data_IF_200904060858
#
_entry.id   IF_200904060858
#
_cell.length_a   1.000
_cell.length_b   1.000
_cell.length_c   1.000
_cell.angle_alpha   90.00
_cell.angle_beta   90.00
_cell.angle_gamma   90.00
#
_symmetry.space_group_name_H-M   'P 1'
#
loop_
_entity.id
_entity.type
_entity.pdbx_description
1 polymer ?
#
# COMPACT_ATOMS: atom_id res chain seq x y z
N UNK A 1 -41.96 41.75 -46.33
CA UNK A 1 -40.52 40.75 -45.99
C UNK A 1 -40.12 40.93 -44.63
N UNK A 2 -40.79 41.75 -43.80
CA UNK A 2 -39.51 42.00 -42.52
C UNK A 2 -40.08 40.93 -41.41
N UNK A 3 -41.36 39.98 -41.58
CA UNK A 3 -41.64 38.95 -40.36
C UNK A 3 -40.26 37.72 -41.09
N UNK A 4 -39.93 37.21 -41.95
CA UNK A 4 -39.36 36.27 -41.80
C UNK A 4 -37.29 36.46 -41.86
N UNK A 5 -37.03 37.70 -41.63
CA UNK A 5 -35.93 38.23 -41.30
C UNK A 5 -35.38 38.17 -39.68
N UNK A 6 -36.58 38.60 -38.87
CA UNK A 6 -36.60 37.73 -37.75
C UNK A 6 -36.42 37.01 -37.29
N UNK A 7 -37.19 36.15 -37.59
CA UNK A 7 -36.73 34.20 -37.48
C UNK A 7 -35.72 33.76 -37.69
N UNK A 8 -35.31 34.42 -38.52
CA UNK A 8 -33.72 34.10 -39.07
C UNK A 8 -32.88 34.14 -38.15
N UNK A 9 -32.99 35.26 -37.68
CA UNK A 9 -31.62 36.28 -36.46
C UNK A 9 -31.75 35.44 -34.89
N UNK A 10 -32.82 35.04 -34.82
CA UNK A 10 -33.62 34.12 -33.57
C UNK A 10 -32.55 32.75 -33.71
N UNK A 11 -32.79 32.43 -34.56
CA UNK A 11 -32.14 30.72 -34.46
C UNK A 11 -30.62 30.92 -34.80
N UNK A 12 -29.92 31.69 -35.55
CA UNK A 12 -28.92 31.89 -35.65
C UNK A 12 -28.03 32.66 -33.74
N UNK A 13 -29.11 33.11 -32.87
CA UNK A 13 -28.73 32.94 -31.70
C UNK A 13 -28.97 31.89 -30.65
N UNK A 14 -29.55 31.39 -31.11
CA UNK A 14 -29.94 30.16 -30.22
C UNK A 14 -28.75 28.54 -31.06
N UNK A 15 -28.58 28.92 -31.96
CA UNK A 15 -27.00 28.33 -32.03
C UNK A 15 -25.24 28.65 -31.86
N UNK A 16 -25.33 29.69 -31.25
CA UNK A 16 -24.47 30.06 -30.83
C UNK A 16 -24.00 29.72 -29.19
N UNK A 17 -25.14 29.17 -28.28
CA UNK A 17 -25.44 28.57 -27.47
C UNK A 17 -25.12 27.11 -27.11
N UNK A 18 -24.73 26.76 -28.14
CA UNK A 18 -24.10 25.03 -27.40
C UNK A 18 -22.64 25.81 -26.82
N UNK A 19 -22.96 25.72 -25.68
CA UNK A 19 -21.68 25.85 -24.55
C UNK A 19 -20.59 24.68 -24.94
N UNK A 20 -19.36 25.13 -25.04
CA UNK A 20 -18.56 24.06 -25.19
C UNK A 20 -18.47 23.51 -23.84
N UNK A 21 -19.12 22.16 -23.69
CA UNK A 21 -19.18 21.35 -22.54
C UNK A 21 -17.34 21.19 -22.16
N UNK A 22 -16.81 21.98 -21.66
CA UNK A 22 -15.37 21.79 -20.94
C UNK A 22 -15.57 20.64 -19.95
N UNK A 23 -15.50 19.38 -20.61
CA UNK A 23 -15.32 17.61 -20.25
C UNK A 23 -13.84 17.86 -20.16
N UNK A 24 -13.41 17.46 -19.10
CA UNK A 24 -11.76 17.60 -18.17
C UNK A 24 -12.39 15.58 -18.20
N UNK A 25 -11.55 15.25 -19.28
CA UNK A 25 -10.80 13.97 -19.13
C UNK A 25 -9.96 13.36 -18.40
N UNK A 26 -9.99 12.42 -17.55
CA UNK A 26 -8.42 12.27 -17.22
C UNK A 26 -8.61 10.74 -17.50
N UNK A 27 -7.45 10.00 -18.33
CA UNK A 27 -7.80 8.85 -19.07
C UNK A 27 -6.18 8.60 -19.62
N UNK A 28 -5.30 9.51 -19.81
CA UNK A 28 -3.69 8.96 -19.53
C UNK A 28 -2.74 8.98 -17.53
N UNK A 29 -1.99 7.67 -18.22
CA UNK A 29 -1.21 7.37 -17.02
C UNK A 29 -0.55 8.41 -15.90
N UNK A 30 -0.10 9.45 -17.37
CA UNK A 30 0.32 10.73 -16.26
C UNK A 30 -0.32 11.79 -15.59
N UNK A 31 -1.69 11.70 -16.22
CA UNK A 31 -2.77 12.48 -15.20
C UNK A 31 -3.60 11.60 -13.69
N UNK A 32 -3.15 10.47 -14.19
CA UNK A 32 -3.54 9.54 -12.65
C UNK A 32 -2.19 9.36 -11.86
N UNK A 33 -1.03 9.21 -12.14
CA UNK A 33 0.01 9.71 -11.29
C UNK A 33 0.13 10.51 -10.78
N UNK A 34 -0.42 11.86 -10.91
CA UNK A 34 -0.82 13.44 -10.23
C UNK A 34 -1.58 12.87 -8.59
N UNK A 35 -2.55 11.45 -8.75
CA UNK A 35 -3.02 11.21 -7.49
C UNK A 35 -2.14 10.23 -6.28
N UNK A 36 -2.68 10.50 -5.34
CA UNK A 36 -2.29 9.58 -4.15
C UNK A 36 -2.72 8.14 -4.08
N UNK A 37 -2.16 6.95 -4.36
CA UNK A 37 -3.02 5.73 -3.84
C UNK A 37 -1.88 5.04 -3.07
N UNK A 38 -2.33 3.64 -2.63
CA UNK A 38 -1.50 2.95 -1.74
C UNK A 38 -1.10 2.38 -2.73
N UNK A 39 0.57 2.03 -2.73
CA UNK A 39 1.34 0.77 -3.45
C UNK A 39 0.25 -0.68 -3.50
N UNK A 40 0.53 -1.30 -4.63
CA UNK A 40 0.25 -2.56 -4.72
C UNK A 40 -1.51 -2.38 -4.57
N UNK A 41 -2.12 -1.48 -4.82
CA UNK A 41 -3.61 -1.27 -5.17
C UNK A 41 -4.12 -0.96 -6.69
N UNK A 42 -3.38 -0.86 -7.62
CA UNK A 42 -3.50 -0.35 -9.13
C UNK A 42 -2.60 -0.28 -10.06
N UNK A 43 -3.11 -0.87 -10.70
CA UNK A 43 -2.38 -1.49 -12.17
C UNK A 43 -2.76 -0.16 -13.19
N UNK A 44 -1.94 1.18 -13.11
CA UNK A 44 -1.87 1.88 -14.76
C UNK A 44 -0.98 1.72 -15.58
N UNK A 45 -1.72 1.40 -16.57
CA UNK A 45 -1.55 0.83 -17.89
C UNK A 45 -0.95 2.03 -18.85
N UNK A 46 -0.37 2.13 -19.65
CA UNK A 46 0.79 2.70 -20.54
C UNK A 46 -0.47 3.70 -21.89
N UNK A 47 -1.67 2.73 -22.02
CA UNK A 47 -3.16 3.35 -22.18
C UNK A 47 -3.90 4.36 -21.45
N UNK A 48 -3.68 4.52 -20.38
CA UNK A 48 -4.08 5.03 -19.11
C UNK A 48 -5.78 4.51 -19.14
N UNK A 49 -5.54 3.56 -18.70
CA UNK A 49 -6.87 2.22 -18.30
C UNK A 49 -5.96 2.15 -16.72
N UNK A 50 -6.88 2.61 -16.10
CA UNK A 50 -6.35 1.82 -15.26
C UNK A 50 -7.13 0.32 -14.79
N UNK A 51 -7.08 -0.70 -13.56
CA UNK A 51 -7.23 -1.88 -13.16
C UNK A 51 -6.90 -1.88 -11.89
N UNK A 52 -7.94 -2.46 -10.98
CA UNK A 52 -7.34 -2.56 -9.36
C UNK A 52 -6.35 -4.10 -9.80
N UNK A 53 -5.53 -4.11 -8.76
CA UNK A 53 -4.79 -5.16 -8.57
C UNK A 53 -5.53 -6.48 -8.08
N UNK A 54 -5.89 -7.50 -8.83
CA UNK A 54 -6.22 -8.59 -7.78
C UNK A 54 -4.96 -9.95 -7.58
N UNK A 55 -5.65 -9.69 -6.51
CA UNK A 55 -4.71 -10.71 -5.67
C UNK A 55 -5.35 -12.09 -6.01
N UNK A 56 -4.37 -12.97 -7.21
CA UNK A 56 -4.55 -14.16 -7.22
C UNK A 56 -4.72 -15.76 -6.65
N UNK A 57 -3.20 -15.26 -5.92
CA UNK A 57 -2.87 -16.54 -4.99
C UNK A 57 -2.59 -15.76 -3.42
N UNK A 58 -2.83 -16.48 -2.20
CA UNK A 58 -2.53 -16.73 -0.95
C UNK A 58 -0.58 -16.72 -1.27
N UNK A 59 -0.04 -15.49 -0.65
CA UNK A 59 1.29 -16.04 -1.06
C UNK A 59 1.54 -15.10 0.18
N UNK A 60 3.47 -15.56 0.22
CA UNK A 60 4.08 -15.02 1.92
C UNK A 60 4.84 -13.56 1.42
N UNK A 61 3.89 -12.35 2.31
CA UNK A 61 4.19 -10.99 2.23
C UNK A 61 5.88 -10.29 2.61
N UNK A 62 6.11 -11.22 3.39
CA UNK A 62 6.64 -10.76 4.68
C UNK A 62 8.45 -10.70 3.67
N UNK A 63 8.82 -11.71 2.83
CA UNK A 63 10.14 -11.80 2.32
C UNK A 63 10.38 -10.32 1.36
N UNK A 64 9.29 -10.08 0.29
CA UNK A 64 9.39 -9.50 -0.32
C UNK A 64 8.85 -7.91 -0.03
N UNK A 65 9.06 -7.52 1.30
CA UNK A 65 7.80 -6.29 1.77
C UNK A 65 9.40 -5.26 1.79
N UNK A 66 10.85 -5.60 1.90
CA UNK A 66 11.54 -4.74 1.62
C UNK A 66 11.94 -4.03 0.51
N UNK A 67 11.39 -4.36 -0.87
CA UNK A 67 11.36 -4.29 -2.05
C UNK A 67 10.31 -3.36 -2.28
N UNK A 68 9.50 -2.70 -1.35
CA UNK A 68 8.69 -1.86 -1.78
C UNK A 68 9.02 -0.73 -0.96
N UNK A 69 8.59 0.95 -1.31
CA UNK A 69 8.69 2.11 -0.48
C UNK A 69 7.28 2.57 -0.66
N UNK A 70 7.06 3.18 0.32
CA UNK A 70 5.39 4.19 0.93
C UNK A 70 5.77 5.24 0.96
N UNK A 71 5.27 6.46 0.48
CA UNK A 71 5.01 7.95 1.17
C UNK A 71 4.52 7.72 2.47
N UNK A 72 5.15 8.59 3.41
CA UNK A 72 4.48 9.14 4.87
C UNK A 72 4.81 10.71 5.00
N UNK A 73 4.19 11.53 6.04
CA UNK A 73 4.44 12.71 6.34
C UNK A 73 6.02 13.40 6.67
N UNK A 74 7.05 12.01 7.22
CA UNK A 74 7.73 12.57 7.60
C UNK A 74 9.11 11.84 6.75
N UNK A 75 9.08 11.51 5.63
CA UNK A 75 9.38 11.03 4.33
C UNK A 75 8.96 10.04 3.82
N UNK A 76 10.04 8.94 2.59
CA UNK A 76 9.61 7.98 1.95
C UNK A 76 9.99 6.60 2.84
N UNK A 77 9.39 5.52 2.97
CA UNK A 77 9.60 4.54 4.27
C UNK A 77 9.49 3.39 3.40
N UNK A 78 10.84 2.72 3.49
CA UNK A 78 11.07 1.58 3.01
C UNK A 78 10.18 0.23 3.79
N UNK A 79 9.30 -0.81 3.16
CA UNK A 79 9.23 -1.59 4.48
C UNK A 79 9.87 -3.02 4.39
N UNK A 80 9.47 -4.02 5.38
CA UNK A 80 10.66 -4.47 5.67
C UNK A 80 10.24 -4.85 7.53
N UNK A 81 11.34 -5.04 8.13
CA UNK A 81 10.73 -4.69 9.70
C UNK A 81 11.03 -3.23 9.91
N UNK A 82 10.23 -2.47 10.32
CA UNK A 82 10.54 -1.10 10.72
C UNK A 82 10.94 -0.96 12.04
N UNK A 83 10.48 -1.79 13.23
CA UNK A 83 11.03 -1.65 14.33
C UNK A 83 11.05 -2.70 15.11
N UNK A 84 12.09 -2.92 15.84
CA UNK A 84 12.38 -3.80 17.13
C UNK A 84 12.87 -3.35 18.48
N UNK A 85 11.59 -3.79 19.32
CA UNK A 85 12.23 -3.58 20.69
C UNK A 85 13.27 -3.89 21.89
N UNK A 86 13.80 -4.96 21.09
CA UNK A 86 14.95 -5.61 21.48
C UNK A 86 16.01 -6.78 20.38
N UNK A 87 17.01 -6.70 20.18
CA UNK A 87 17.95 -7.41 19.27
C UNK A 87 17.48 -6.99 17.68
N UNK A 88 17.51 -5.65 17.61
CA UNK A 88 17.68 -5.65 15.99
C UNK A 88 18.43 -5.90 15.08
N UNK A 89 19.61 -6.35 15.16
CA UNK A 89 20.52 -6.82 14.50
C UNK A 89 19.90 -7.88 13.63
N UNK A 90 19.14 -8.36 14.46
CA UNK A 90 18.75 -10.10 13.75
C UNK A 90 17.25 -9.49 13.38
N UNK A 91 16.72 -8.84 13.86
CA UNK A 91 15.01 -8.51 13.42
C UNK A 91 15.04 -9.10 11.93
N UNK A 92 15.63 -8.62 10.50
CA UNK A 92 15.17 -9.12 9.74
C UNK A 92 14.92 -10.49 9.67
N UNK A 93 16.08 -11.28 10.08
CA UNK A 93 15.76 -12.72 9.96
C UNK A 93 14.37 -13.48 10.00
N UNK A 94 13.26 -12.75 10.25
CA UNK A 94 11.84 -13.55 10.80
C UNK A 94 10.94 -12.76 9.43
N UNK A 95 12.19 -12.53 8.03
CA UNK A 95 11.09 -12.37 6.81
C UNK A 95 11.96 -12.66 5.81
N UNK A 96 13.14 -13.15 6.26
CA UNK A 96 14.02 -13.67 5.31
C UNK A 96 13.49 -14.85 4.56
N UNK A 97 12.75 -15.38 4.50
CA UNK A 97 12.22 -16.81 3.92
C UNK A 97 13.15 -18.32 4.77
N UNK A 98 13.86 -18.06 5.71
CA UNK A 98 14.37 -19.22 6.12
C UNK A 98 14.18 -19.72 7.23
N UNK A 99 13.56 -20.61 7.74
CA UNK A 99 13.06 -21.09 8.65
C UNK A 99 14.23 -22.11 9.67
N UNK A 100 15.29 -21.56 9.22
CA UNK A 100 16.38 -21.81 9.91
C UNK A 100 17.20 -20.98 10.37
N UNK A 101 16.88 -19.36 10.00
CA UNK A 101 17.10 -18.17 11.32
C UNK A 101 15.89 -18.19 11.97
N UNK A 102 16.46 -17.26 12.93
CA UNK A 102 15.29 -16.57 13.55
C UNK A 102 15.78 -15.13 14.59
N UNK A 103 15.28 -14.59 14.79
CA UNK A 103 15.18 -13.80 15.86
C UNK A 103 15.18 -13.99 17.16
N UNK A 104 15.68 -13.82 18.17
CA UNK A 104 15.59 -13.47 19.68
C UNK A 104 15.32 -12.32 20.45
N UNK A 105 14.52 -11.95 21.21
CA UNK A 105 15.06 -10.64 22.14
C UNK A 105 16.13 -11.20 22.89
N UNK A 106 17.05 -9.86 23.37
CA UNK A 106 17.62 -10.11 24.50
C UNK A 106 16.95 -10.53 25.56
N UNK A 107 17.92 -11.32 26.50
CA UNK A 107 17.16 -12.10 27.67
C UNK A 107 17.35 -10.74 28.79
N UNK A 108 18.51 -9.50 29.06
CA UNK A 108 18.19 -9.11 29.91
C UNK A 108 17.61 -7.76 29.76
N UNK A 109 16.88 -7.86 28.24
CA UNK A 109 15.33 -6.83 28.26
C UNK A 109 14.26 -7.39 28.81
N UNK A 110 13.29 -6.82 29.39
CA UNK A 110 12.25 -6.33 29.99
C UNK A 110 11.04 -7.15 28.61
N UNK A 111 10.17 -7.75 28.88
CA UNK A 111 9.10 -8.27 28.26
C UNK A 111 8.60 -7.08 27.59
N UNK A 112 8.60 -6.06 28.25
CA UNK A 112 7.81 -4.54 27.09
C UNK A 112 8.44 -4.36 25.86
N UNK A 113 9.97 -5.07 26.20
CA UNK A 113 10.63 -4.58 24.65
C UNK A 113 10.45 -5.75 24.12
N UNK A 114 10.23 -6.92 23.78
CA UNK A 114 10.34 -7.91 23.34
C UNK A 114 8.94 -7.96 22.37
N UNK A 115 9.32 -7.01 21.43
CA UNK A 115 8.21 -6.82 20.29
C UNK A 115 9.16 -7.06 18.69
N UNK A 116 8.06 -6.32 18.21
CA UNK A 116 8.81 -6.38 16.39
C UNK A 116 7.75 -5.69 15.84
N UNK A 117 7.66 -4.53 15.19
CA UNK A 117 6.68 -3.89 14.07
C UNK A 117 7.11 -4.24 12.36
N UNK A 118 6.26 -4.96 11.29
CA UNK A 118 6.78 -5.59 10.30
C UNK A 118 5.25 -4.81 9.54
N UNK A 119 6.32 -3.97 8.45
CA UNK A 119 5.80 -3.08 7.67
C UNK A 119 5.90 -3.65 6.03
N UNK A 120 5.07 -4.12 5.73
CA UNK A 120 4.48 -5.04 4.47
C UNK A 120 5.01 -4.13 3.18
N UNK A 121 5.13 -2.52 2.94
CA UNK A 121 5.35 -1.26 2.42
C UNK A 121 4.53 -1.47 1.12
N UNK A 122 3.19 -2.07 0.88
CA UNK A 122 2.11 -1.74 -0.04
C UNK A 122 1.15 -2.29 0.48
N UNK A 123 -0.21 -2.41 -0.06
CA UNK A 123 -1.64 -2.87 0.65
C UNK A 123 -1.62 -3.84 0.07
N UNK A 124 -1.77 -5.04 1.22
CA UNK A 124 -1.85 -6.60 0.58
C UNK A 124 -2.77 -6.91 1.47
N UNK A 125 -3.71 -7.64 0.97
CA UNK A 125 -4.84 -8.81 1.58
C UNK A 125 -4.79 -9.86 2.58
N UNK A 126 -3.80 -9.03 3.80
CA UNK A 126 -3.53 -10.84 4.75
C UNK A 126 -5.01 -11.15 4.94
N UNK A 127 -4.66 -12.63 5.31
CA UNK A 127 -5.52 -13.32 6.02
C UNK A 127 -5.30 -13.95 6.94
N UNK A 128 -3.75 -14.28 6.97
CA UNK A 128 -3.47 -15.38 8.07
C UNK A 128 -1.87 -14.90 8.33
N UNK A 129 -1.57 -14.87 9.25
CA UNK A 129 -0.15 -14.64 10.04
C UNK A 129 0.55 -16.31 10.76
N UNK A 130 1.40 -16.42 10.28
CA UNK A 130 2.03 -17.65 10.14
C UNK A 130 2.87 -17.46 11.19
N UNK A 131 3.57 -17.71 12.16
CA UNK A 131 4.31 -17.86 13.09
C UNK A 131 5.51 -18.97 13.17
N UNK A 132 6.69 -19.11 13.20
CA UNK A 132 7.13 -20.64 12.82
C UNK A 132 8.55 -20.12 14.29
N UNK A 133 8.43 -20.64 14.82
CA UNK A 133 9.31 -20.81 16.01
C UNK A 133 10.26 -22.02 15.65
N UNK A 134 11.57 -21.61 15.97
CA UNK A 134 12.79 -23.06 15.89
C UNK A 134 12.61 -23.76 16.80
N UNK A 135 12.36 -24.88 16.00
CA UNK A 135 12.67 -26.14 16.23
C UNK A 135 13.89 -27.14 16.93
N UNK A 136 14.38 -26.61 17.70
CA UNK A 136 15.74 -27.32 18.00
C UNK A 136 16.09 -27.46 19.37
N UNK A 137 16.94 -28.03 19.92
CA UNK A 137 17.45 -28.88 21.28
C UNK A 137 17.41 -27.42 21.92
N UNK A 138 16.69 -27.06 23.51
CA UNK A 138 16.77 -25.85 24.26
C UNK A 138 16.16 -24.74 23.86
N UNK A 139 15.34 -24.81 22.38
CA UNK A 139 14.35 -23.64 22.25
C UNK A 139 13.37 -23.43 22.71
N UNK A 140 12.64 -21.88 23.71
CA UNK A 140 11.75 -21.58 24.14
C UNK A 140 11.13 -20.74 23.55
N UNK A 141 10.05 -21.26 22.75
CA UNK A 141 8.88 -20.18 21.96
C UNK A 141 8.30 -20.16 22.98
N UNK A 142 7.46 -18.02 22.81
CA UNK A 142 6.96 -17.39 23.75
C UNK A 142 5.49 -18.05 24.01
N UNK A 143 5.40 -18.52 24.79
CA UNK A 143 4.00 -19.16 25.07
C UNK A 143 2.53 -18.30 24.57
N UNK A 144 2.74 -17.26 24.57
CA UNK A 144 1.30 -16.32 24.28
C UNK A 144 2.63 -14.86 23.78
N UNK A 145 1.23 -14.53 22.37
CA UNK A 145 1.47 -13.42 21.97
C UNK A 145 0.69 -12.89 21.63
N UNK A 146 0.62 -11.16 21.12
CA UNK A 146 -0.57 -10.53 20.53
C UNK A 146 -0.01 -10.26 19.35
N UNK A 147 -0.89 -10.37 18.46
CA UNK A 147 -0.53 -9.69 16.86
C UNK A 147 -1.51 -8.31 16.46
N UNK A 148 -1.09 -7.32 16.32
CA UNK A 148 -1.93 -6.37 16.18
C UNK A 148 -1.97 -5.87 14.33
N UNK A 149 -2.95 -5.54 13.76
CA UNK A 149 -2.72 -5.23 12.80
C UNK A 149 -3.06 -3.48 12.68
N UNK A 150 -2.75 -2.98 11.17
CA UNK A 150 -3.14 -1.44 10.98
C UNK A 150 -2.96 -1.07 9.47
N UNK A 151 -4.08 -0.57 9.07
CA UNK A 151 -4.17 -0.15 7.42
C UNK A 151 -3.10 0.75 6.71
N UNK A 152 -2.27 1.44 8.04
CA UNK A 152 -1.47 2.38 7.77
C UNK A 152 -1.81 3.60 7.57
N UNK A 153 -3.37 3.90 8.17
CA UNK A 153 -3.71 5.29 8.24
C UNK A 153 -3.96 5.90 9.81
N UNK A 154 -3.06 5.30 10.79
CA UNK A 154 -3.08 5.37 12.03
C UNK A 154 -2.15 6.27 12.43
N UNK A 155 -0.90 6.39 11.44
CA UNK A 155 0.47 6.95 11.90
C UNK A 155 0.67 8.25 11.08
N UNK A 156 -0.41 8.65 11.17
CA UNK A 156 -0.23 10.41 10.85
C UNK A 156 -0.59 11.53 11.97
#
# INVERSE_FOLDING_TARGET
MNRLLGCLLMLFFLAGLAHAQESFEINTKAQWETWDFPVGTLNIRDDGKIKPIRFEQPFNAAPSAPLFTHKLKAGEQRGGVWKAGSNAADANLIIDDDIGTHWQPDQDDGVDKWWLEIDLGRMVAVKEVRLHFPDEEGARPLRSFRVFGSDGKFQS
#
